data_IF_706265957246
#
_entry.id   IF_706265957246
#
_cell.length_a   1.000
_cell.length_b   1.000
_cell.length_c   1.000
_cell.angle_alpha   90.00
_cell.angle_beta   90.00
_cell.angle_gamma   90.00
#
_symmetry.space_group_name_H-M   'P 1'
#
loop_
_entity.id
_entity.type
_entity.pdbx_description
1 polymer ?
#
# COMPACT_ATOMS: atom_id res chain seq x y z
N UNK A 1 12.65 1.36 -18.19
CA UNK A 1 12.25 0.20 -18.51
C UNK A 1 12.06 -0.16 -17.04
N UNK A 2 11.19 -0.92 -16.74
CA UNK A 2 10.53 -1.14 -15.83
C UNK A 2 11.22 -2.53 -14.85
N UNK A 3 11.63 -2.47 -13.64
CA UNK A 3 12.74 -3.55 -13.50
C UNK A 3 11.74 -4.42 -12.32
N UNK A 4 11.97 -5.90 -12.68
CA UNK A 4 10.81 -6.74 -11.60
C UNK A 4 12.08 -7.42 -10.97
N UNK A 5 11.80 -7.91 -9.62
CA UNK A 5 12.38 -8.68 -8.74
C UNK A 5 11.82 -10.35 -8.86
N UNK A 6 12.23 -11.14 -9.51
CA UNK A 6 12.01 -12.27 -9.09
C UNK A 6 12.37 -13.29 -8.41
N UNK A 7 11.92 -13.43 -7.18
CA UNK A 7 12.58 -14.59 -6.00
C UNK A 7 11.88 -16.02 -6.18
N UNK A 8 12.42 -17.13 -6.60
CA UNK A 8 12.18 -18.23 -6.39
C UNK A 8 13.08 -19.45 -6.77
N UNK A 9 13.21 -20.33 -5.96
CA UNK A 9 14.45 -21.54 -6.27
C UNK A 9 14.46 -22.48 -7.25
N UNK A 10 13.20 -22.36 -8.12
CA UNK A 10 13.41 -23.10 -9.12
C UNK A 10 13.89 -22.20 -10.81
N UNK A 11 15.17 -23.26 -11.23
CA UNK A 11 15.90 -22.65 -11.72
C UNK A 11 14.81 -22.71 -13.49
N UNK A 12 14.12 -23.50 -13.29
CA UNK A 12 13.40 -24.13 -14.73
C UNK A 12 12.33 -22.41 -14.99
N UNK A 13 11.72 -22.55 -13.87
CA UNK A 13 10.47 -21.28 -13.63
C UNK A 13 10.74 -20.18 -14.02
N UNK A 14 12.26 -19.59 -13.33
CA UNK A 14 13.27 -18.34 -13.28
C UNK A 14 13.18 -18.42 -14.85
N UNK A 15 14.10 -19.09 -15.75
CA UNK A 15 14.39 -18.68 -16.88
C UNK A 15 13.42 -18.80 -17.71
N UNK A 16 12.13 -19.36 -17.45
CA UNK A 16 10.95 -19.23 -18.37
C UNK A 16 10.24 -17.95 -18.20
N UNK A 17 9.89 -17.74 -17.17
CA UNK A 17 9.48 -15.86 -16.73
C UNK A 17 10.26 -15.24 -17.01
N UNK A 18 11.58 -15.01 -16.79
CA UNK A 18 12.91 -13.92 -17.51
C UNK A 18 12.31 -13.72 -19.02
N UNK A 19 12.66 -14.99 -19.69
CA UNK A 19 12.01 -14.66 -21.12
C UNK A 19 11.06 -14.25 -21.30
N UNK A 20 10.29 -14.94 -21.11
CA UNK A 20 9.12 -14.22 -21.28
C UNK A 20 8.54 -12.46 -20.64
N UNK A 21 8.87 -12.15 -19.69
CA UNK A 21 8.96 -10.78 -19.38
C UNK A 21 10.33 -9.99 -20.03
N UNK A 22 11.32 -10.54 -20.53
CA UNK A 22 12.04 -9.74 -21.52
C UNK A 22 11.52 -8.97 -22.85
N UNK A 23 10.70 -10.72 -23.19
CA UNK A 23 10.83 -10.24 -24.90
C UNK A 23 8.72 -8.93 -24.69
N UNK A 24 8.35 -8.30 -23.54
CA UNK A 24 7.55 -7.55 -23.46
C UNK A 24 8.13 -6.40 -22.33
N UNK A 25 9.82 -6.31 -22.58
CA UNK A 25 10.51 -5.30 -22.11
C UNK A 25 10.33 -4.44 -20.69
N UNK A 26 10.44 -5.86 -19.71
CA UNK A 26 11.04 -5.42 -18.64
C UNK A 26 12.44 -5.87 -18.58
N UNK A 27 12.86 -5.47 -17.02
CA UNK A 27 14.68 -5.47 -16.71
C UNK A 27 14.00 -6.54 -16.02
N UNK A 28 14.24 -7.97 -15.59
CA UNK A 28 14.22 -8.80 -14.88
C UNK A 28 15.35 -9.33 -13.96
N UNK A 29 15.61 -8.95 -12.83
CA UNK A 29 16.46 -9.78 -12.12
C UNK A 29 15.89 -10.82 -11.05
N UNK A 30 17.04 -12.23 -11.28
CA UNK A 30 16.63 -13.01 -10.56
C UNK A 30 17.73 -13.79 -9.39
N UNK A 31 17.06 -14.04 -8.69
CA UNK A 31 17.58 -14.40 -7.29
C UNK A 31 17.08 -15.65 -6.48
N UNK A 32 17.56 -16.44 -5.87
CA UNK A 32 17.06 -17.82 -5.14
C UNK A 32 16.50 -18.05 -3.64
N UNK A 33 16.82 -16.58 -3.24
CA UNK A 33 16.55 -16.67 -2.11
C UNK A 33 15.99 -15.29 -1.55
N UNK A 34 15.29 -15.39 -0.14
CA UNK A 34 14.60 -13.95 0.73
C UNK A 34 15.86 -13.46 0.83
N UNK A 35 17.27 -14.11 1.56
CA UNK A 35 18.25 -13.10 2.15
C UNK A 35 18.92 -12.68 0.78
N UNK A 36 19.28 -13.27 -0.54
CA UNK A 36 19.12 -12.36 -1.64
C UNK A 36 18.66 -11.28 -2.20
N UNK A 37 17.26 -11.66 -2.14
CA UNK A 37 16.44 -10.55 -2.49
C UNK A 37 16.00 -9.32 -1.93
N UNK A 38 16.51 -9.67 -0.84
CA UNK A 38 17.01 -8.10 0.46
C UNK A 38 18.14 -7.57 0.17
N UNK A 39 18.88 -8.12 -0.13
CA UNK A 39 20.64 -7.37 -0.17
C UNK A 39 20.51 -6.90 -1.67
N UNK A 40 20.08 -7.07 -2.46
CA UNK A 40 19.77 -6.72 -4.34
C UNK A 40 18.64 -5.62 -4.33
N UNK A 41 17.76 -5.72 -3.49
CA UNK A 41 16.63 -5.07 -3.03
C UNK A 41 17.69 -3.36 -2.47
N UNK A 42 18.22 -3.63 -1.29
CA UNK A 42 18.93 -2.52 -0.83
C UNK A 42 19.82 -1.83 -1.61
N UNK A 43 20.26 -2.44 -3.03
CA UNK A 43 21.15 -1.73 -3.66
C UNK A 43 20.72 -1.01 -4.91
N UNK A 44 19.60 -1.53 -5.28
CA UNK A 44 18.86 -1.19 -6.21
C UNK A 44 17.25 -1.46 -6.65
N UNK A 45 16.05 -0.63 -6.06
CA UNK A 45 15.19 -1.12 -5.68
C UNK A 45 14.41 -1.30 -6.86
N UNK A 46 13.30 -2.67 -7.07
CA UNK A 46 12.76 -2.84 -8.44
C UNK A 46 11.56 -1.51 -8.23
N UNK A 47 11.15 -1.65 -9.73
CA UNK A 47 9.29 -1.43 -9.80
C UNK A 47 8.25 -2.60 -9.36
N UNK A 48 8.71 -3.77 -9.32
CA UNK A 48 7.96 -5.14 -8.53
C UNK A 48 8.20 -5.97 -7.99
N UNK A 49 8.16 -6.64 -7.28
CA UNK A 49 8.73 -8.17 -6.45
C UNK A 49 7.27 -8.97 -6.95
N UNK A 50 8.29 -9.75 -7.53
CA UNK A 50 7.70 -11.13 -7.85
C UNK A 50 8.12 -12.71 -6.70
N UNK A 51 7.72 -13.55 -5.75
CA UNK A 51 7.91 -13.96 -5.09
C UNK A 51 7.05 -15.65 -5.06
N UNK A 52 8.47 -16.38 -4.93
CA UNK A 52 7.09 -17.48 -4.75
C UNK A 52 7.55 -17.51 -2.51
N UNK A 53 6.93 -18.38 -2.49
CA UNK A 53 6.39 -18.61 -0.77
C UNK A 53 7.13 -19.37 -0.64
N UNK A 54 7.57 -20.73 -0.46
CA UNK A 54 7.93 -21.39 -0.32
C UNK A 54 9.67 -21.78 -1.07
N UNK A 55 10.47 -21.01 -0.08
CA UNK A 55 11.65 -21.12 -0.26
C UNK A 55 12.56 -21.50 0.39
N UNK A 56 14.33 -22.40 1.04
CA UNK A 56 14.61 -22.40 1.63
C UNK A 56 15.48 -22.07 2.14
N UNK A 57 15.75 -21.70 4.05
CA UNK A 57 15.76 -20.79 4.46
C UNK A 57 15.09 -19.43 5.17
N UNK A 58 15.13 -18.51 4.44
CA UNK A 58 14.06 -17.16 4.10
C UNK A 58 13.18 -17.62 3.14
N UNK A 59 11.80 -17.77 3.68
CA UNK A 59 10.60 -17.85 2.91
C UNK A 59 9.87 -16.91 1.99
N UNK A 60 9.43 -16.99 1.55
CA UNK A 60 8.77 -15.32 0.69
C UNK A 60 7.84 -15.14 1.97
N UNK A 61 7.10 -15.36 2.87
CA UNK A 61 6.51 -14.21 3.16
C UNK A 61 7.39 -13.31 4.87
N UNK A 62 8.51 -14.14 5.09
CA UNK A 62 9.74 -13.37 6.05
C UNK A 62 10.08 -12.33 5.23
N UNK A 63 10.01 -12.70 3.84
CA UNK A 63 10.86 -11.71 2.58
C UNK A 63 10.72 -10.61 3.10
N UNK A 64 8.78 -10.89 2.92
CA UNK A 64 7.76 -9.42 1.73
C UNK A 64 7.67 -9.02 3.75
N UNK A 65 8.22 -9.15 5.02
CA UNK A 65 7.59 -8.95 6.09
C UNK A 65 9.04 -7.83 6.27
N UNK A 66 9.78 -8.11 6.24
CA UNK A 66 11.56 -7.50 6.05
C UNK A 66 11.22 -6.68 5.05
N UNK A 67 11.03 -6.68 3.91
CA UNK A 67 10.95 -5.70 2.86
C UNK A 67 9.90 -4.76 2.97
N UNK A 68 8.76 -5.38 4.00
CA UNK A 68 7.82 -4.31 4.11
C UNK A 68 8.25 -3.09 5.92
N UNK A 69 8.97 -3.69 6.07
CA UNK A 69 9.60 -2.60 7.18
C UNK A 69 10.48 -1.41 7.01
N UNK A 70 11.13 -1.84 5.27
CA UNK A 70 12.05 -0.49 4.90
C UNK A 70 11.42 0.36 4.41
N UNK A 71 11.53 1.75 4.50
CA UNK A 71 10.72 2.73 3.81
C UNK A 71 10.63 2.61 2.18
N UNK A 72 11.49 1.89 1.21
CA UNK A 72 11.17 1.73 0.08
C UNK A 72 10.50 0.78 -0.20
N UNK A 73 10.54 -0.47 0.91
CA UNK A 73 9.33 -1.50 0.81
C UNK A 73 8.38 -1.46 1.18
N UNK A 74 7.93 -0.55 1.86
CA UNK A 74 6.65 -0.18 1.87
C UNK A 74 5.58 -0.27 1.05
N UNK A 75 5.77 0.26 -0.16
CA UNK A 75 5.12 0.77 -1.20
C UNK A 75 5.57 0.12 -2.90
N UNK A 76 6.53 -0.79 -2.72
CA UNK A 76 6.70 -1.96 -3.74
C UNK A 76 5.38 -2.97 -3.72
N UNK A 77 5.05 -2.58 -5.12
CA UNK A 77 4.21 -4.00 -5.84
C UNK A 77 4.57 -5.42 -4.99
N UNK A 78 4.14 -6.10 -4.40
CA UNK A 78 4.16 -7.57 -4.41
C UNK A 78 3.19 -8.50 -4.73
N UNK A 79 3.98 -9.48 -5.31
CA UNK A 79 3.03 -10.56 -6.21
C UNK A 79 3.55 -11.86 -5.70
N UNK A 80 2.78 -12.56 -5.10
CA UNK A 80 3.12 -13.84 -4.30
C UNK A 80 2.90 -15.06 -5.38
N UNK A 81 3.74 -15.81 -5.87
CA UNK A 81 3.57 -17.32 -6.13
C UNK A 81 3.55 -17.94 -5.22
N UNK A 82 1.86 -19.22 -5.19
CA UNK A 82 2.08 -20.37 -4.07
C UNK A 82 1.45 -21.51 -4.76
N UNK A 83 1.97 -22.59 -3.99
CA UNK A 83 0.91 -23.92 -4.51
C UNK A 83 -0.32 -23.94 -4.01
N UNK A 84 -1.39 -24.61 -4.64
CA UNK A 84 -3.00 -24.53 -4.33
C UNK A 84 -3.60 -24.86 -3.34
N UNK A 85 -2.26 -25.36 -2.13
CA UNK A 85 -2.89 -26.13 -1.16
C UNK A 85 -2.89 -25.26 0.12
N UNK A 86 -1.77 -24.07 0.01
CA UNK A 86 -1.83 -23.10 1.35
C UNK A 86 -2.84 -22.03 1.38
N UNK A 87 -4.27 -22.52 1.39
CA UNK A 87 -5.10 -21.44 2.07
C UNK A 87 -4.78 -20.67 3.37
N UNK A 88 -3.73 -21.21 4.32
CA UNK A 88 -3.15 -20.62 5.50
C UNK A 88 -2.07 -19.82 5.10
N UNK A 89 -1.40 -20.13 3.87
CA UNK A 89 -0.23 -18.90 3.44
C UNK A 89 -1.20 -17.66 2.65
N UNK A 90 -1.63 -18.14 1.73
CA UNK A 90 -2.66 -17.09 1.55
C UNK A 90 -3.63 -15.96 2.31
N UNK A 91 -3.46 -16.41 3.54
CA UNK A 91 -4.92 -15.65 4.54
C UNK A 91 -3.01 -14.83 5.38
N UNK A 92 -1.98 -15.76 5.66
CA UNK A 92 -1.08 -15.28 6.49
C UNK A 92 -0.24 -14.04 5.30
N UNK A 93 -0.48 -14.23 3.85
CA UNK A 93 0.34 -13.24 3.09
C UNK A 93 -0.12 -12.22 2.96
N UNK A 94 -1.31 -11.94 3.45
CA UNK A 94 -2.56 -11.21 3.34
C UNK A 94 -1.97 -10.01 4.12
N UNK A 95 -1.73 -10.74 5.45
CA UNK A 95 -1.75 -10.18 6.62
C UNK A 95 -0.14 -9.86 6.81
N UNK A 96 0.71 -10.06 6.03
CA UNK A 96 2.08 -9.39 5.70
C UNK A 96 2.01 -8.41 4.60
N UNK A 97 1.28 -8.16 4.09
CA UNK A 97 1.26 -6.70 3.49
C UNK A 97 0.90 -7.27 1.51
N UNK A 98 0.87 -8.45 1.51
CA UNK A 98 1.23 -8.25 -0.48
C UNK A 98 0.37 -8.18 -1.05
N UNK A 99 0.22 -7.45 -1.91
CA UNK A 99 -0.66 -7.06 -3.13
C UNK A 99 -1.42 -7.41 -3.79
N UNK A 100 -0.72 -9.01 -4.35
CA UNK A 100 -1.85 -9.86 -4.94
C UNK A 100 -0.90 -11.33 -4.65
N UNK A 101 -1.70 -12.33 -5.69
CA UNK A 101 -1.34 -13.65 -5.33
C UNK A 101 -1.64 -14.50 -6.82
N UNK A 102 -1.10 -15.66 -7.24
CA UNK A 102 -1.13 -16.50 -8.19
C UNK A 102 -0.90 -17.68 -7.54
N UNK A 103 -1.50 -18.57 -8.14
CA UNK A 103 -1.64 -19.84 -7.57
C UNK A 103 -0.98 -21.22 -8.65
N UNK A 104 0.01 -21.81 -8.42
CA UNK A 104 1.17 -22.62 -8.93
C UNK A 104 0.32 -23.68 -9.42
N UNK A 105 -0.37 -24.42 -10.62
CA UNK A 105 0.20 -24.28 -12.16
C UNK A 105 -0.59 -22.78 -12.56
N UNK A 106 0.60 -22.06 -13.28
CA UNK A 106 -0.38 -20.49 -13.72
C UNK A 106 0.38 -20.72 -15.25
N UNK A 107 -0.51 -19.90 -15.85
CA UNK A 107 -0.09 -19.09 -17.34
C UNK A 107 1.25 -18.01 -17.57
N UNK A 108 2.45 -17.86 -17.73
CA UNK A 108 2.95 -16.69 -17.74
C UNK A 108 2.15 -15.31 -18.48
N UNK A 109 1.08 -15.68 -18.89
CA UNK A 109 -0.14 -14.57 -19.39
C UNK A 109 -0.65 -13.97 -17.87
N UNK A 110 -1.14 -14.78 -16.85
CA UNK A 110 -1.76 -14.58 -15.99
C UNK A 110 -0.87 -13.30 -14.88
N UNK A 111 0.22 -13.64 -14.77
CA UNK A 111 1.52 -12.97 -14.11
C UNK A 111 1.82 -12.22 -14.80
N UNK A 112 1.69 -12.28 -15.90
CA UNK A 112 1.80 -10.47 -16.61
C UNK A 112 0.36 -9.51 -16.48
N UNK A 113 -0.07 -10.17 -16.51
CA UNK A 113 -1.61 -9.45 -16.58
C UNK A 113 -1.92 -8.71 -14.98
N UNK A 114 -1.49 -9.16 -13.90
CA UNK A 114 -1.28 -8.96 -12.63
C UNK A 114 0.18 -8.50 -12.14
N UNK A 115 1.25 -8.29 -13.05
CA UNK A 115 2.28 -7.23 -13.36
C UNK A 115 1.73 -5.76 -13.74
N UNK A 116 1.20 -5.74 -14.33
CA UNK A 116 1.03 -4.80 -15.16
C UNK A 116 -0.16 -3.60 -14.48
N UNK A 117 -1.44 -4.76 -13.85
CA UNK A 117 -2.28 -4.38 -13.28
C UNK A 117 -1.39 -3.38 -11.66
N UNK A 118 -0.86 -4.03 -11.22
CA UNK A 118 0.05 -3.29 -10.16
C UNK A 118 1.10 -2.45 -10.49
N UNK A 119 1.45 -2.69 -11.37
CA UNK A 119 2.85 -1.64 -12.20
C UNK A 119 1.51 -0.33 -11.93
N UNK A 120 0.70 -0.50 -12.68
CA UNK A 120 -0.10 0.34 -13.39
C UNK A 120 -0.61 1.44 -12.00
N UNK A 121 -1.23 0.98 -11.30
CA UNK A 121 -1.56 0.88 -9.70
C UNK A 121 -0.68 1.94 -9.14
N UNK A 122 0.00 1.26 -9.22
CA UNK A 122 1.41 1.78 -8.22
C UNK A 122 1.57 3.54 -9.07
N UNK A 123 1.55 3.54 -10.11
CA UNK A 123 1.70 5.01 -11.13
C UNK A 123 0.21 6.04 -11.04
N UNK A 124 -0.04 5.28 -10.62
CA UNK A 124 -1.66 6.01 -10.40
C UNK A 124 -1.44 7.06 -9.23
N UNK A 125 -1.24 5.97 -8.24
CA UNK A 125 -0.97 6.56 -6.91
C UNK A 125 0.19 7.61 -6.58
N UNK A 126 1.27 7.11 -7.19
CA UNK A 126 2.30 8.31 -7.77
C UNK A 126 2.08 9.54 -8.31
N UNK A 127 1.47 9.00 -9.26
CA UNK A 127 1.09 10.64 -10.04
C UNK A 127 -0.30 11.60 -8.95
N UNK A 128 -0.71 11.12 -8.42
CA UNK A 128 -1.48 11.61 -7.67
C UNK A 128 -1.17 12.37 -6.19
N UNK A 129 -0.13 11.50 -5.83
CA UNK A 129 0.65 12.13 -4.53
C UNK A 129 1.40 13.46 -5.21
N UNK A 130 2.06 13.32 -6.36
CA UNK A 130 2.91 14.34 -7.23
C UNK A 130 1.74 15.27 -6.99
N UNK A 131 0.52 15.34 -7.62
CA UNK A 131 -0.58 16.17 -7.85
C UNK A 131 -0.61 17.22 -6.51
N UNK A 132 -1.70 16.57 -5.42
CA UNK A 132 -1.23 16.42 -4.05
C UNK A 132 -0.18 17.60 -3.77
N UNK A 133 1.28 17.20 -3.68
CA UNK A 133 2.04 17.62 -3.33
C UNK A 133 2.64 19.05 -3.78
N UNK A 134 2.32 19.81 -5.39
CA UNK A 134 2.17 20.48 -6.14
C UNK A 134 1.23 21.32 -5.81
N UNK A 135 0.01 21.49 -5.40
CA UNK A 135 -1.13 22.11 -4.68
C UNK A 135 -0.83 23.10 -3.26
N UNK A 136 0.15 22.84 -2.33
CA UNK A 136 0.63 23.65 -1.55
C UNK A 136 1.03 24.99 -2.27
N UNK A 137 0.03 25.75 -1.82
CA UNK A 137 0.52 27.51 -2.25
C UNK A 137 1.74 27.58 -1.77
N UNK A 138 2.85 27.79 -2.10
CA UNK A 138 4.16 28.69 -1.43
C UNK A 138 3.69 30.10 -1.50
N UNK A 139 3.64 30.39 0.17
CA UNK A 139 3.18 31.68 0.52
C UNK A 139 4.34 32.54 0.48
N UNK A 140 4.58 33.17 -0.52
CA UNK A 140 5.89 34.24 -0.97
C UNK A 140 5.10 35.33 0.04
N UNK A 141 6.62 35.11 1.20
CA UNK A 141 6.57 36.47 2.06
C UNK A 141 6.98 37.39 1.13
N UNK A 142 6.41 39.06 0.89
CA UNK A 142 7.10 40.19 0.18
C UNK A 142 6.26 40.66 1.30
N UNK A 143 6.94 41.16 2.55
CA UNK A 143 6.68 43.04 2.92
C UNK A 143 5.72 43.77 3.59
N UNK A 144 6.67 43.68 4.62
CA UNK A 144 5.95 44.98 5.65
C UNK A 144 5.04 45.74 5.52
N UNK A 145 4.47 46.15 6.31
CA UNK A 145 4.71 46.85 7.34
C UNK A 145 3.37 47.43 8.49
N UNK A 146 3.80 47.63 9.36
CA UNK A 146 3.60 48.77 11.21
C UNK A 146 1.70 48.60 10.99
N UNK A 147 1.45 48.03 12.29
CA UNK A 147 0.23 48.43 12.99
C UNK A 147 -0.46 47.52 14.01
N UNK A 148 0.18 48.07 15.11
CA UNK A 148 -1.15 47.64 16.63
C UNK A 148 -2.07 47.62 16.91
N UNK A 149 -2.70 46.19 16.80
CA UNK A 149 -3.82 46.73 17.71
C UNK A 149 -4.37 44.90 18.67
N UNK A 150 -4.04 44.89 19.50
CA UNK A 150 -4.49 43.53 20.56
C UNK A 150 -6.07 43.05 20.19
N UNK A 151 -6.35 42.04 20.24
CA UNK A 151 -7.61 41.31 20.96
C UNK A 151 -7.30 39.59 20.39
N UNK A 152 -7.86 39.42 21.57
CA UNK A 152 -7.90 37.74 22.20
C UNK A 152 -9.28 37.23 21.57
N UNK A 153 -8.58 36.44 20.60
CA UNK A 153 -9.38 35.38 19.73
C UNK A 153 -8.55 34.23 20.03
N UNK A 154 -8.58 33.25 21.01
CA UNK A 154 -8.26 31.88 21.00
C UNK A 154 -8.78 30.90 19.81
N UNK A 155 -7.96 30.69 18.53
CA UNK A 155 -8.07 30.20 17.47
C UNK A 155 -7.43 28.63 17.91
N UNK A 156 -8.27 27.87 18.26
CA UNK A 156 -8.07 26.50 18.25
C UNK A 156 -7.37 25.93 16.95
N UNK A 157 -6.05 25.57 17.82
CA UNK A 157 -5.21 24.96 16.30
C UNK A 157 -5.67 23.50 16.47
N UNK A 158 -6.54 23.24 15.33
CA UNK A 158 -6.47 21.69 14.91
C UNK A 158 -5.46 20.90 15.71
N UNK A 159 -5.42 20.16 16.25
CA UNK A 159 -4.40 18.93 16.63
C UNK A 159 -3.88 18.34 15.18
N UNK A 160 -2.65 18.42 14.44
CA UNK A 160 -2.09 17.56 13.69
C UNK A 160 -1.65 16.26 13.84
N UNK A 161 -2.34 15.35 13.48
CA UNK A 161 -2.26 13.75 14.21
C UNK A 161 -0.74 13.58 14.15
N UNK A 162 -0.26 14.04 15.21
CA UNK A 162 1.21 13.40 15.98
C UNK A 162 1.97 12.10 16.14
N UNK A 163 1.20 10.91 15.62
CA UNK A 163 1.58 9.76 15.24
C UNK A 163 1.23 8.73 14.32
N UNK A 164 2.34 8.43 13.47
CA UNK A 164 2.52 7.31 12.11
C UNK A 164 1.94 6.26 13.07
N UNK A 165 0.07 5.63 12.08
CA UNK A 165 -0.09 4.68 12.66
C UNK A 165 0.58 3.75 12.14
N UNK A 166 0.83 2.46 12.83
CA UNK A 166 1.74 1.18 12.41
C UNK A 166 0.87 0.56 11.65
N UNK A 167 0.19 0.83 10.33
CA UNK A 167 -0.94 0.52 9.69
C UNK A 167 0.21 0.22 8.48
N UNK A 168 0.32 -0.72 7.51
CA UNK A 168 0.71 -1.14 5.90
C UNK A 168 0.19 -0.10 5.11
N UNK A 169 0.47 0.34 3.89
CA UNK A 169 -0.18 1.04 3.19
C UNK A 169 -1.65 0.56 2.69
N UNK A 170 -1.59 -1.06 2.56
CA UNK A 170 -3.25 -1.13 1.95
C UNK A 170 -4.14 -1.56 3.06
N UNK A 171 -3.50 -1.18 4.50
CA UNK A 171 -4.11 -1.20 5.71
C UNK A 171 -4.99 0.03 5.82
N UNK A 172 -3.77 1.11 5.51
CA UNK A 172 -4.15 2.54 5.69
C UNK A 172 -5.21 3.07 4.51
N UNK A 173 -5.05 2.58 3.63
CA UNK A 173 -6.40 2.58 2.41
C UNK A 173 -7.59 1.98 2.91
N UNK A 174 -7.84 1.09 3.40
CA UNK A 174 -8.93 0.60 4.25
C UNK A 174 -9.49 0.78 5.07
N UNK A 175 -8.66 1.07 6.07
CA UNK A 175 -8.51 1.97 7.62
C UNK A 175 -9.73 3.75 6.99
N UNK A 176 -8.92 4.53 5.81
CA UNK A 176 -9.42 5.74 5.78
C UNK A 176 -11.39 5.51 5.04
N UNK A 177 -10.83 4.39 4.25
CA UNK A 177 -12.75 4.23 4.20
C UNK A 177 -13.64 3.58 4.91
N UNK A 178 -13.31 2.71 5.99
CA UNK A 178 -13.40 2.48 7.37
C UNK A 178 -14.47 3.24 8.12
N UNK A 179 -13.30 4.44 8.11
CA UNK A 179 -13.92 5.50 8.96
C UNK A 179 -14.63 6.52 8.14
N UNK A 180 -14.55 6.46 6.88
CA UNK A 180 -15.81 7.11 5.81
C UNK A 180 -17.24 6.21 5.99
N UNK A 181 -17.43 5.24 6.76
CA UNK A 181 -18.43 4.76 7.15
C UNK A 181 -18.90 3.66 6.07
N UNK A 182 -18.20 3.37 4.73
CA UNK A 182 -18.08 2.07 3.79
C UNK A 182 -18.44 1.06 4.09
N UNK A 183 -19.24 0.15 3.84
CA UNK A 183 -19.35 -1.22 4.26
C UNK A 183 -18.63 -2.11 3.70
N UNK A 184 -18.08 -3.48 3.71
CA UNK A 184 -16.63 -4.26 3.16
C UNK A 184 -17.12 -4.52 1.88
N UNK A 185 -18.19 -3.97 1.27
CA UNK A 185 -19.10 -4.29 -0.29
C UNK A 185 -18.61 -2.51 -0.92
N UNK A 186 -18.60 -1.88 -0.24
CA UNK A 186 -18.46 -0.08 -0.72
C UNK A 186 -16.76 -0.40 -1.29
N UNK A 187 -16.01 -0.35 0.13
CA UNK A 187 -14.80 -0.69 0.00
C UNK A 187 -14.45 -1.28 -1.25
N UNK A 188 -14.48 -2.91 -0.95
CA UNK A 188 -14.18 -3.49 -2.62
C UNK A 188 -14.19 -3.05 -3.73
N UNK A 189 -15.61 -2.65 -4.04
CA UNK A 189 -15.69 -2.20 -5.26
C UNK A 189 -14.88 -0.58 -5.60
N UNK A 190 -14.74 0.30 -4.19
CA UNK A 190 -13.57 1.10 -4.79
C UNK A 190 -11.94 1.41 -4.53
N UNK A 191 -11.75 0.33 -3.65
CA UNK A 191 -10.22 -0.53 -3.98
C UNK A 191 -10.29 -1.56 -4.41
N UNK A 192 -10.81 -1.80 -5.61
CA UNK A 192 -10.65 -3.06 -6.77
C UNK A 192 -10.09 -4.53 -6.02
N UNK A 193 -10.57 -4.80 -4.73
CA UNK A 193 -10.20 -5.50 -3.83
C UNK A 193 -11.54 -6.31 -3.31
N UNK A 194 -10.90 -7.69 -3.09
CA UNK A 194 -12.14 -8.74 -2.48
C UNK A 194 -13.11 -8.08 -1.63
N UNK A 195 -14.34 -8.66 -1.00
CA UNK A 195 -14.85 -8.12 0.23
C UNK A 195 -14.48 -9.11 1.29
N UNK A 196 -13.67 -10.35 0.96
CA UNK A 196 -12.58 -11.09 1.78
C UNK A 196 -11.22 -10.29 2.07
N UNK A 197 -10.93 -10.06 1.40
CA UNK A 197 -9.59 -9.17 1.64
C UNK A 197 -9.30 -8.09 2.37
N UNK A 198 -10.78 -6.85 1.84
CA UNK A 198 -10.98 -6.06 3.57
C UNK A 198 -11.46 -6.54 4.69
N UNK A 199 -12.11 -7.54 4.81
CA UNK A 199 -12.43 -7.86 6.40
C UNK A 199 -11.08 -8.35 6.89
N UNK A 200 -10.51 -9.00 5.90
CA UNK A 200 -8.61 -9.54 6.29
C UNK A 200 -8.28 -8.08 6.92
N UNK A 201 -8.04 -7.37 5.56
CA UNK A 201 -6.96 -5.35 6.00
C UNK A 201 -7.76 -5.02 7.68
N UNK A 202 -9.00 -5.61 7.65
CA UNK A 202 -9.57 -4.50 8.66
C UNK A 202 -9.21 -5.49 10.04
N UNK A 203 -9.57 -6.99 9.89
CA UNK A 203 -9.10 -7.46 11.44
C UNK A 203 -7.47 -7.15 11.68
N UNK A 204 -6.75 -6.79 10.86
CA UNK A 204 -5.24 -6.93 11.09
C UNK A 204 -4.87 -4.77 11.57
N UNK A 205 -5.88 -4.25 10.94
CA UNK A 205 -5.90 -2.87 11.31
C UNK A 205 -6.63 -3.25 13.14
N UNK A 206 -7.61 -3.56 13.17
CA UNK A 206 -8.09 -3.47 14.72
C UNK A 206 -7.07 -4.54 15.59
N UNK A 207 -6.08 -5.93 15.03
CA UNK A 207 -5.33 -6.04 15.76
C UNK A 207 -3.81 -5.49 16.65
N UNK A 208 -3.56 -4.60 15.17
CA UNK A 208 -2.78 -3.72 15.46
C UNK A 208 -2.79 -2.26 16.45
N UNK A 209 -4.00 -2.24 16.48
CA UNK A 209 -4.33 -0.81 17.05
C UNK A 209 -5.06 -1.40 18.62
N UNK A 210 -5.11 -2.68 18.56
CA UNK A 210 -5.81 -2.94 20.27
C UNK A 210 -7.03 -3.16 20.19
N UNK A 211 -8.24 -2.71 19.01
CA UNK A 211 -9.25 -2.57 19.01
C UNK A 211 -10.42 -4.04 18.83
N UNK A 212 -11.48 -4.10 19.87
CA UNK A 212 -12.37 -5.77 19.19
C UNK A 212 -13.21 -5.05 18.32
N UNK A 213 -13.41 -3.87 17.51
CA UNK A 213 -14.72 -4.11 16.50
C UNK A 213 -14.55 -2.96 15.61
N UNK A 214 -15.03 -3.20 14.45
CA UNK A 214 -15.35 -1.68 13.58
C UNK A 214 -16.09 -0.53 14.25
N UNK A 215 -16.43 -0.66 14.94
CA UNK A 215 -17.33 1.00 15.69
C UNK A 215 -16.17 1.42 16.90
N UNK A 216 -15.46 0.50 17.56
CA UNK A 216 -14.21 1.35 18.40
C UNK A 216 -12.94 1.65 17.45
N UNK A 217 -12.97 1.15 16.26
CA UNK A 217 -11.87 1.88 14.90
C UNK A 217 -12.08 3.00 14.78
N UNK A 218 -13.85 3.00 14.43
CA UNK A 218 -14.15 4.62 13.88
C UNK A 218 -14.36 5.88 15.02
N UNK A 219 -14.57 5.19 16.18
CA UNK A 219 -14.49 5.83 17.34
C UNK A 219 -12.53 6.16 18.05
N UNK A 220 -11.94 5.64 17.87
CA UNK A 220 -10.57 5.59 17.70
C UNK A 220 -10.11 6.25 16.84
N UNK A 221 -10.62 6.86 15.66
CA UNK A 221 -10.18 7.69 14.76
C UNK A 221 -10.51 8.95 14.84
N UNK A 222 -11.83 9.04 15.17
CA UNK A 222 -12.28 10.14 15.64
C UNK A 222 -11.90 11.05 17.12
N UNK A 223 -11.35 10.45 17.91
CA UNK A 223 -10.47 10.60 19.46
C UNK A 223 -9.05 10.89 18.84
N UNK A 224 -8.32 10.42 18.29
CA UNK A 224 -7.21 10.96 17.74
C UNK A 224 -6.80 11.77 16.71
N UNK A 225 -8.08 12.06 15.92
CA UNK A 225 -8.37 13.24 15.39
C UNK A 225 -8.04 13.11 13.92
N UNK A 226 -8.51 11.76 13.08
CA UNK A 226 -8.44 10.84 12.26
C UNK A 226 -9.36 11.56 11.26
N UNK A 227 -9.23 12.34 10.39
CA UNK A 227 -10.67 12.68 9.80
C UNK A 227 -10.51 12.50 8.61
N UNK A 228 -11.21 11.88 7.70
CA UNK A 228 -11.50 11.42 6.23
C UNK A 228 -11.55 13.07 5.18
N UNK A 229 -10.12 12.83 4.01
CA UNK A 229 -9.65 13.96 3.66
C UNK A 229 -11.46 14.68 3.16
N UNK A 230 -11.37 15.56 3.11
CA UNK A 230 -13.18 15.90 2.60
C UNK A 230 -13.26 15.87 1.04
N UNK A 231 -13.84 15.69 0.54
CA UNK A 231 -14.70 15.51 -0.57
C UNK A 231 -14.20 16.38 -1.16
N UNK A 232 -14.38 17.22 -2.33
CA UNK A 232 -14.41 18.67 -3.35
C UNK A 232 -15.66 18.64 -3.01
N UNK A 233 -16.57 18.12 -3.67
CA UNK A 233 -18.25 18.39 -3.06
C UNK A 233 -18.46 18.74 -1.86
N UNK A 234 -18.33 18.11 -0.62
CA UNK A 234 -18.61 18.70 0.81
C UNK A 234 -17.86 20.00 1.04
N UNK A 235 -16.47 20.52 0.30
CA UNK A 235 -15.97 22.10 0.30
C UNK A 235 -16.68 23.16 -0.38
N UNK A 236 -17.27 22.94 -1.37
CA UNK A 236 -18.23 23.77 -2.21
C UNK A 236 -19.56 23.96 -1.58
N UNK A 237 -20.21 22.31 -1.00
CA UNK A 237 -21.40 22.69 0.09
C UNK A 237 -21.12 23.55 1.34
N UNK A 238 -19.96 23.57 1.71
CA UNK A 238 -19.83 24.12 3.47
C UNK A 238 -19.81 25.91 2.59
N UNK A 239 -19.16 26.32 1.48
CA UNK A 239 -18.48 27.17 1.10
C UNK A 239 -20.28 27.54 0.24
N UNK A 240 -21.07 26.92 -0.12
CA UNK A 240 -22.63 27.52 -0.09
C UNK A 240 -23.06 27.88 0.58
N UNK A 241 -23.18 27.76 1.74
CA UNK A 241 -23.97 28.18 3.25
C UNK A 241 -23.25 29.03 3.92
N UNK A 242 -22.25 29.67 3.68
CA UNK A 242 -21.35 31.00 4.81
C UNK A 242 -21.64 32.18 3.48
#
# INVERSE_FOLDING_TARGET
MKKILLVDDDKTLQTVLTRYLEKRGYSVRVVTSGVQALKLFAQDPPDLVVSDIMMPGMDGLEFCRRLRATRPGQLVPFIFLTAKKDLEDRIQGHYIGADDYITKPFEPLELLAKIEAQLERSRRIHSEMVRLMQKVPEDNDSGSDYGDNQDLTTQAKDPEPEEDLPLTPAEARVFWEVIQGLTNKQISQRLFISPRTVQTHLSNILTKLNLENRSQLVRFAFEHGYRPPQTQEEQRAAEARG
#
